data_IF_887224668711
#
_entry.id   IF_887224668711
#
_cell.length_a   1.000
_cell.length_b   1.000
_cell.length_c   1.000
_cell.angle_alpha   90.00
_cell.angle_beta   90.00
_cell.angle_gamma   90.00
#
_symmetry.space_group_name_H-M   'P 1'
#
loop_
_entity.id
_entity.type
_entity.pdbx_description
1 polymer ?
#
# COMPACT_ATOMS: atom_id res chain seq x y z
N UNK A 1 -18.97 -16.12 -13.22
CA UNK A 1 -17.85 -15.56 -12.87
C UNK A 1 -17.37 -14.49 -13.33
N UNK A 2 -17.78 -13.06 -13.22
CA UNK A 2 -17.65 -12.28 -14.24
C UNK A 2 -16.09 -11.63 -14.59
N UNK A 3 -15.79 -11.11 -16.06
CA UNK A 3 -14.26 -11.59 -16.60
C UNK A 3 -13.98 -9.81 -16.16
N UNK A 4 -14.55 -9.22 -15.56
CA UNK A 4 -14.17 -7.24 -15.45
C UNK A 4 -13.82 -7.80 -14.24
N UNK A 5 -13.80 -8.70 -13.01
CA UNK A 5 -12.66 -8.78 -11.64
C UNK A 5 -11.35 -9.36 -12.21
N UNK A 6 -10.94 -10.21 -13.27
CA UNK A 6 -9.97 -10.55 -13.49
C UNK A 6 -8.89 -9.36 -14.01
N UNK A 7 -9.58 -8.28 -14.58
CA UNK A 7 -8.98 -7.14 -15.56
C UNK A 7 -8.95 -6.08 -14.66
N UNK A 8 -9.05 -5.76 -13.17
CA UNK A 8 -8.72 -4.92 -12.08
C UNK A 8 -7.86 -5.19 -11.33
N UNK A 9 -8.20 -6.80 -11.13
CA UNK A 9 -7.60 -7.19 -10.00
C UNK A 9 -6.21 -8.45 -10.31
N UNK A 10 -6.28 -8.72 -11.85
CA UNK A 10 -5.38 -9.73 -12.24
C UNK A 10 -4.09 -9.37 -11.87
N UNK A 11 -3.06 -8.43 -11.27
CA UNK A 11 -1.77 -8.13 -11.43
C UNK A 11 -1.71 -8.16 -9.72
N UNK A 12 -2.61 -8.27 -9.00
CA UNK A 12 -2.40 -8.67 -7.66
C UNK A 12 -3.23 -8.90 -6.68
N UNK A 13 -3.24 -10.30 -6.08
CA UNK A 13 -3.97 -11.05 -5.63
C UNK A 13 -4.52 -10.67 -4.93
N UNK A 14 -5.85 -11.10 -4.61
CA UNK A 14 -7.06 -10.52 -3.91
C UNK A 14 -6.04 -10.79 -2.09
N UNK A 15 -6.36 -11.59 -1.90
CA UNK A 15 -5.39 -11.72 -0.92
C UNK A 15 -4.03 -11.03 -0.40
N UNK A 16 -3.50 -10.73 -1.16
CA UNK A 16 -2.08 -9.85 -0.67
C UNK A 16 -2.92 -8.50 -0.37
N UNK A 17 -3.99 -7.87 -1.06
CA UNK A 17 -4.34 -6.62 -1.14
C UNK A 17 -5.19 -6.22 0.22
N UNK A 18 -6.00 -7.58 0.57
CA UNK A 18 -6.69 -7.54 1.84
C UNK A 18 -5.73 -7.54 2.73
N UNK A 19 -4.33 -7.79 3.06
CA UNK A 19 -3.35 -8.32 3.81
C UNK A 19 -3.00 -6.91 4.17
N UNK A 20 -2.38 -6.37 2.77
CA UNK A 20 -1.96 -4.94 3.34
C UNK A 20 -2.80 -4.01 3.39
N UNK A 21 -4.19 -4.03 3.22
CA UNK A 21 -5.17 -3.01 3.56
C UNK A 21 -5.42 -3.15 5.06
N UNK A 22 -5.65 -4.31 5.51
CA UNK A 22 -5.43 -4.67 7.12
C UNK A 22 -4.45 -3.85 7.89
N UNK A 23 -3.35 -4.37 7.53
CA UNK A 23 -1.95 -3.83 8.40
C UNK A 23 -1.56 -2.44 8.34
N UNK A 24 -2.57 -1.64 6.59
CA UNK A 24 -2.79 -0.15 6.43
C UNK A 24 -3.55 0.41 7.43
N UNK A 25 -4.80 -0.48 8.24
CA UNK A 25 -5.97 0.52 9.33
C UNK A 25 -5.34 0.83 10.60
N UNK A 26 -3.59 -0.08 10.59
CA UNK A 26 -3.19 0.52 12.17
C UNK A 26 -2.76 1.64 12.31
N UNK A 27 -2.34 2.43 10.99
CA UNK A 27 -2.08 3.63 11.42
C UNK A 27 -2.93 4.55 11.63
N UNK A 28 -4.28 4.88 11.00
CA UNK A 28 -5.85 5.70 11.13
C UNK A 28 -5.89 5.25 12.35
N UNK A 29 -5.64 4.34 13.34
CA UNK A 29 -6.08 3.58 14.32
C UNK A 29 -5.06 4.60 15.66
N UNK A 30 -3.86 4.46 15.21
CA UNK A 30 -2.74 5.06 16.15
C UNK A 30 -2.89 6.47 15.49
N UNK A 31 -3.45 7.39 14.87
CA UNK A 31 -3.62 8.80 15.21
C UNK A 31 -4.91 9.09 15.59
N UNK A 32 -6.23 8.10 15.43
CA UNK A 32 -7.32 8.19 16.18
C UNK A 32 -6.98 8.21 17.94
N UNK A 33 -5.70 7.41 18.51
CA UNK A 33 -5.43 7.06 19.54
C UNK A 33 -5.24 8.40 20.30
N UNK A 34 -3.79 8.98 19.39
CA UNK A 34 -2.85 9.95 19.38
C UNK A 34 -3.76 11.54 19.86
N UNK A 35 -4.70 11.30 18.66
CA UNK A 35 -5.47 12.88 18.56
C UNK A 35 -6.71 13.13 20.17
N UNK A 36 -7.39 11.87 20.50
CA UNK A 36 -8.08 11.35 21.53
C UNK A 36 -7.44 11.42 22.66
N UNK A 37 -6.37 11.38 22.68
CA UNK A 37 -5.17 11.27 24.47
C UNK A 37 -5.11 12.89 24.24
N UNK A 38 -4.90 13.53 23.07
CA UNK A 38 -4.42 15.36 23.27
C UNK A 38 -5.36 16.30 23.64
N UNK A 39 -5.52 16.90 24.46
CA UNK A 39 -6.70 17.77 25.11
C UNK A 39 -6.88 18.66 24.08
N UNK A 40 -6.06 18.84 23.03
CA UNK A 40 -6.79 19.88 21.65
C UNK A 40 -7.38 18.82 20.47
N UNK A 41 -7.39 17.35 20.78
CA UNK A 41 -7.61 16.75 19.15
C UNK A 41 -9.30 16.82 18.82
N UNK A 42 -9.67 17.95 18.06
CA UNK A 42 -10.79 17.71 16.94
C UNK A 42 -10.93 17.15 15.89
N UNK A 43 -11.02 15.83 16.31
CA UNK A 43 -10.91 15.09 14.66
C UNK A 43 -11.81 15.77 13.59
N UNK A 44 -10.88 16.43 12.44
CA UNK A 44 -12.04 17.33 11.85
C UNK A 44 -11.74 16.18 10.36
N UNK A 45 -12.87 16.76 9.95
CA UNK A 45 -13.52 15.80 8.71
C UNK A 45 -12.34 15.36 7.86
N UNK A 46 -11.21 16.48 7.33
CA UNK A 46 -10.34 16.25 6.68
C UNK A 46 -9.61 15.38 7.00
N UNK A 47 -8.87 14.65 8.14
CA UNK A 47 -8.15 14.22 8.79
C UNK A 47 -8.59 12.55 8.77
N UNK A 48 -9.97 12.47 9.05
CA UNK A 48 -10.61 11.42 8.83
C UNK A 48 -10.62 11.07 7.54
N UNK A 49 -10.95 11.88 6.00
CA UNK A 49 -10.72 11.48 4.38
C UNK A 49 -9.34 11.06 4.53
N UNK A 50 -8.13 11.94 4.91
CA UNK A 50 -6.91 11.99 4.06
C UNK A 50 -6.54 10.16 4.84
N UNK A 51 -6.97 10.13 6.16
CA UNK A 51 -6.57 8.49 6.80
C UNK A 51 -7.37 7.54 6.16
N UNK A 52 -8.66 7.44 5.39
CA UNK A 52 -9.10 6.68 4.77
C UNK A 52 -8.96 6.78 3.26
N UNK A 53 -8.47 8.02 2.25
CA UNK A 53 -7.93 7.36 1.40
C UNK A 53 -6.63 6.95 1.32
N UNK A 54 -5.90 7.33 2.19
CA UNK A 54 -4.61 7.09 2.63
C UNK A 54 -4.39 4.96 2.26
N UNK A 55 -5.76 4.96 3.31
CA UNK A 55 -5.67 3.41 3.55
C UNK A 55 -6.10 2.92 2.82
N UNK A 56 -7.07 3.08 1.95
CA UNK A 56 -6.96 2.54 0.66
C UNK A 56 -6.35 2.86 -0.42
N UNK A 57 -5.46 3.25 -0.67
CA UNK A 57 -4.34 3.67 -1.56
C UNK A 57 -3.30 2.93 -0.89
N UNK A 58 -2.92 2.80 -0.04
CA UNK A 58 -1.92 2.00 0.88
C UNK A 58 -1.35 0.69 -0.17
N UNK A 59 -2.33 -0.37 -0.43
CA UNK A 59 -1.85 -1.25 -0.47
C UNK A 59 -1.09 -1.30 -2.49
N UNK A 60 -1.78 -0.09 -3.10
CA UNK A 60 -1.10 0.46 -4.16
C UNK A 60 0.00 1.01 -4.23
N UNK A 61 0.37 1.95 -3.08
CA UNK A 61 1.71 2.16 -3.13
C UNK A 61 2.83 0.82 -2.83
N UNK A 62 2.27 0.07 -1.65
CA UNK A 62 3.21 -1.09 -1.37
C UNK A 62 3.79 -2.32 -2.58
N UNK A 63 2.33 -2.30 -3.46
CA UNK A 63 2.65 -2.96 -4.72
C UNK A 63 4.16 -2.15 -5.48
N UNK A 64 3.87 -1.07 -5.64
CA UNK A 64 4.97 -0.41 -6.48
C UNK A 64 5.98 -0.18 -5.60
N UNK A 65 6.43 0.12 -4.26
CA UNK A 65 7.80 -0.34 -3.56
C UNK A 65 8.44 -1.67 -3.76
N UNK A 66 7.28 -2.76 -3.82
CA UNK A 66 7.92 -4.09 -3.98
C UNK A 66 8.56 -4.59 -5.17
N UNK A 67 7.47 -3.82 -6.47
CA UNK A 67 8.50 -4.08 -7.87
C UNK A 67 9.48 -3.37 -7.65
N UNK A 68 9.73 -2.40 -7.22
CA UNK A 68 11.33 -1.48 -7.49
C UNK A 68 12.35 -1.89 -6.60
N UNK A 69 11.99 -2.80 -4.92
CA UNK A 69 12.83 -3.10 -4.48
C UNK A 69 13.37 -4.85 -5.17
N UNK A 70 12.42 -5.78 -5.96
CA UNK A 70 12.41 -6.50 -6.36
C UNK A 70 13.61 -6.63 -7.98
N UNK A 71 13.36 -5.35 -8.21
CA UNK A 71 14.09 -4.87 -9.30
C UNK A 71 15.48 -4.68 -8.71
N UNK A 72 15.23 -4.30 -7.76
CA UNK A 72 16.32 -3.66 -7.08
C UNK A 72 17.61 -4.93 -6.74
N UNK A 73 17.56 -6.10 -5.91
CA UNK A 73 17.81 -7.08 -5.28
C UNK A 73 17.40 -8.39 -6.04
N UNK A 74 16.82 -8.12 -7.35
CA UNK A 74 16.91 -9.22 -7.47
C UNK A 74 16.62 -10.95 -7.06
N UNK A 75 16.73 -11.82 -7.40
CA UNK A 75 16.61 -13.08 -6.57
C UNK A 75 17.41 -13.48 -5.52
N UNK A 76 17.86 -12.27 -5.06
CA UNK A 76 19.28 -12.56 -4.07
C UNK A 76 18.06 -12.42 -2.47
N UNK A 77 18.72 -13.30 -1.84
CA UNK A 77 17.98 -13.63 -0.13
C UNK A 77 19.60 -13.00 0.65
N UNK A 78 19.13 -11.79 1.29
CA UNK A 78 20.06 -11.08 2.20
C UNK A 78 19.26 -11.68 3.46
N UNK A 79 20.61 -12.50 4.07
CA UNK A 79 19.97 -12.89 5.74
C UNK A 79 20.84 -12.06 6.68
N UNK A 80 20.01 -11.07 7.14
CA UNK A 80 19.98 -10.27 8.37
C UNK A 80 19.32 -10.52 9.65
N UNK A 81 19.83 -9.81 10.66
CA UNK A 81 19.57 -10.00 12.11
C UNK A 81 17.73 -9.84 11.95
N UNK A 82 16.83 -10.74 12.33
CA UNK A 82 15.55 -10.78 12.39
C UNK A 82 15.06 -9.14 13.20
N UNK A 83 15.17 -8.60 13.67
CA UNK A 83 15.06 -7.52 14.27
C UNK A 83 15.50 -6.21 14.10
N UNK A 84 16.39 -6.48 13.23
CA UNK A 84 16.46 -5.47 11.72
C UNK A 84 16.01 -5.55 10.49
N UNK A 85 15.69 -6.80 10.29
CA UNK A 85 14.68 -6.95 8.97
C UNK A 85 13.03 -6.45 9.17
N UNK A 86 12.51 -6.27 11.04
CA UNK A 86 11.48 -6.34 10.90
C UNK A 86 11.23 -4.63 11.05
N UNK A 87 12.10 -4.28 11.54
CA UNK A 87 12.65 -2.92 12.01
C UNK A 87 11.87 -2.26 10.38
N UNK A 88 13.12 -2.67 9.41
CA UNK A 88 13.23 -1.63 7.80
C UNK A 88 11.66 -2.22 7.46
N UNK A 89 11.15 -3.29 7.65
CA UNK A 89 9.92 -3.63 7.23
C UNK A 89 8.58 -2.41 8.04
N UNK A 90 8.86 -2.45 9.14
CA UNK A 90 7.77 -1.47 9.66
C UNK A 90 7.83 -0.09 8.99
N UNK A 91 9.29 0.49 9.01
CA UNK A 91 9.74 1.68 9.00
C UNK A 91 8.91 1.79 6.95
N UNK A 92 9.24 0.77 6.25
CA UNK A 92 9.36 1.31 4.59
C UNK A 92 7.66 1.04 5.34
N UNK A 93 6.73 0.02 5.95
CA UNK A 93 5.30 0.39 5.43
C UNK A 93 4.96 1.65 6.13
N UNK A 94 5.50 2.67 7.08
CA UNK A 94 5.07 3.73 7.65
C UNK A 94 4.98 4.79 6.23
N UNK A 95 6.21 4.63 5.53
CA UNK A 95 6.96 5.63 4.52
C UNK A 95 5.90 5.17 3.48
N UNK A 96 5.58 4.37 2.92
CA UNK A 96 4.54 3.73 2.19
C UNK A 96 3.20 4.34 2.12
N UNK A 97 2.94 4.24 3.33
CA UNK A 97 1.69 5.00 4.18
C UNK A 97 1.07 6.56 3.79
N UNK A 98 2.35 7.12 4.50
CA UNK A 98 2.63 9.03 4.14
C UNK A 98 2.60 9.26 2.49
N UNK A 99 3.29 8.55 2.08
CA UNK A 99 3.40 8.56 0.97
C UNK A 99 2.44 8.19 -0.39
N UNK A 100 1.65 7.09 0.16
CA UNK A 100 0.35 6.87 -0.78
C UNK A 100 0.12 7.68 -1.41
N UNK A 101 -0.44 8.47 -1.22
CA UNK A 101 -1.06 9.88 -2.06
C UNK A 101 -0.32 9.84 -3.36
N UNK A 102 1.12 9.73 -3.37
CA UNK A 102 1.62 10.29 -4.00
C UNK A 102 2.34 9.13 -5.26
N UNK A 103 2.87 7.93 -4.54
CA UNK A 103 2.72 6.63 -4.99
C UNK A 103 2.08 5.84 -6.05
N UNK A 104 0.81 5.72 -5.33
CA UNK A 104 -0.51 5.10 -5.87
C UNK A 104 -1.15 5.44 -7.14
N UNK A 105 -0.94 6.70 -7.43
CA UNK A 105 -1.40 7.54 -9.06
C UNK A 105 -0.37 6.69 -9.80
N UNK A 106 1.20 6.56 -9.46
CA UNK A 106 2.16 5.59 -10.07
C UNK A 106 1.48 4.26 -10.49
N UNK A 107 1.09 3.94 -8.88
CA UNK A 107 0.55 2.37 -9.19
C UNK A 107 -0.52 1.82 -10.06
N UNK A 108 -1.62 3.09 -10.04
CA UNK A 108 -2.74 2.83 -10.58
C UNK A 108 -2.34 2.75 -12.10
N UNK A 109 -1.38 3.57 -12.64
CA UNK A 109 -0.84 3.87 -14.25
C UNK A 109 -0.05 2.61 -14.47
N UNK A 110 0.38 2.14 -13.74
CA UNK A 110 1.51 0.94 -14.28
C UNK A 110 0.26 -0.24 -14.35
N UNK A 111 -0.34 -0.01 -13.23
CA UNK A 111 -1.49 -1.29 -13.73
C UNK A 111 -2.22 -1.14 -14.69
N UNK A 112 -2.72 -0.19 -15.17
CA UNK A 112 -3.50 -0.15 -16.12
C UNK A 112 -2.86 -0.28 -17.44
N UNK A 113 -1.65 0.58 -17.73
CA UNK A 113 -0.94 0.22 -18.88
C UNK A 113 -0.09 -1.16 -18.89
N UNK A 114 -0.08 -2.11 -17.95
CA UNK A 114 0.08 -3.27 -18.03
C UNK A 114 -1.16 -4.19 -18.78
N UNK A 115 -2.35 -3.67 -18.23
CA UNK A 115 -3.32 -4.70 -18.57
C UNK A 115 -3.63 -4.28 -20.51
N UNK A 116 -3.60 -2.74 -20.43
CA UNK A 116 -3.62 -2.53 -21.61
C UNK A 116 -2.72 -3.77 -22.60
N UNK A 117 -1.74 -3.58 -22.16
CA UNK A 117 -0.38 -4.50 -23.11
C UNK A 117 -0.87 -5.88 -23.00
N UNK A 118 -1.56 -6.41 -22.11
CA UNK A 118 -2.06 -7.71 -22.03
C UNK A 118 -3.25 -8.03 -23.09
N UNK A 119 -4.32 -7.15 -23.13
CA UNK A 119 -5.72 -7.34 -23.75
C UNK A 119 -5.00 -6.81 -25.16
N UNK A 120 -3.75 -6.26 -25.56
CA UNK A 120 -3.58 -6.12 -27.28
C UNK A 120 -3.05 -7.17 -27.45
N UNK A 121 -2.64 -8.39 -26.73
CA UNK A 121 -1.89 -9.87 -27.49
C UNK A 121 -2.74 -10.89 -27.24
N UNK A 122 -4.22 -10.74 -27.61
CA UNK A 122 -4.91 -11.63 -27.61
C UNK A 122 -5.99 -11.14 -29.05
#
# INVERSE_FOLDING_TARGET
>A
MHPVLRKTFGGLSAQYYIRNFLFGLIFPVLIYTALTHSKTGVFTLGALFYCVVNSLLYPYARFVYESIMDYIFGNNVFFVNAILMLTVKVFTMAICWTMAVFIAPIGLAYLYFHHSRAANRA
#
